data_IF_533227239407
#
_entry.id   IF_533227239407
#
_cell.length_a   1.000
_cell.length_b   1.000
_cell.length_c   1.000
_cell.angle_alpha   90.00
_cell.angle_beta   90.00
_cell.angle_gamma   90.00
#
_symmetry.space_group_name_H-M   'P 1'
#
loop_
_entity.id
_entity.type
_entity.pdbx_description
1 polymer ?
#
# COMPACT_ATOMS: atom_id res chain seq x y z
N UNK A 1 11.15 -22.28 -12.72
CA UNK A 1 11.18 -21.78 -14.11
C UNK A 1 12.66 -21.13 -14.32
N UNK A 2 13.73 -21.14 -14.70
CA UNK A 2 15.01 -20.37 -14.91
C UNK A 2 14.24 -18.79 -15.31
N UNK A 3 14.70 -17.86 -14.84
CA UNK A 3 14.32 -16.60 -15.30
C UNK A 3 15.41 -16.18 -16.31
N UNK A 4 15.25 -15.66 -17.60
CA UNK A 4 15.97 -15.24 -18.36
C UNK A 4 17.00 -14.32 -17.83
N UNK A 5 18.23 -14.32 -18.19
CA UNK A 5 20.01 -13.53 -17.73
C UNK A 5 19.60 -12.17 -18.27
N UNK A 6 18.52 -11.52 -19.06
CA UNK A 6 18.13 -10.68 -19.71
C UNK A 6 17.36 -10.23 -18.85
N UNK A 7 16.57 -10.68 -18.15
CA UNK A 7 15.39 -10.20 -16.79
C UNK A 7 15.57 -9.89 -15.73
N UNK A 8 17.06 -10.91 -15.53
CA UNK A 8 17.70 -10.11 -14.50
C UNK A 8 18.15 -9.19 -14.09
N UNK A 9 18.62 -8.95 -15.27
CA UNK A 9 19.83 -7.54 -15.37
C UNK A 9 18.89 -6.73 -15.54
N UNK A 10 17.50 -6.46 -16.32
CA UNK A 10 17.03 -5.39 -16.05
C UNK A 10 16.22 -5.01 -15.00
N UNK A 11 15.34 -5.66 -14.00
CA UNK A 11 15.61 -5.70 -12.94
C UNK A 11 16.80 -5.45 -11.92
N UNK A 12 17.67 -5.57 -12.30
CA UNK A 12 18.90 -5.34 -11.53
C UNK A 12 19.33 -4.21 -11.24
N UNK A 13 19.28 -3.70 -12.99
CA UNK A 13 19.98 -1.86 -12.89
C UNK A 13 18.36 -1.02 -12.45
N UNK A 14 16.91 -1.59 -12.70
CA UNK A 14 15.67 -0.72 -12.18
C UNK A 14 16.02 -0.81 -10.68
N UNK A 15 16.72 -1.59 -9.76
CA UNK A 15 16.59 -1.60 -8.01
C UNK A 15 17.61 -0.59 -8.11
N UNK A 16 19.04 -0.74 -8.69
CA UNK A 16 20.15 0.15 -8.47
C UNK A 16 19.67 1.04 -8.71
N UNK A 17 18.78 1.92 -9.82
CA UNK A 17 18.27 3.27 -9.99
C UNK A 17 17.53 3.87 -9.06
N UNK A 18 16.51 2.81 -8.79
CA UNK A 18 15.57 3.52 -7.87
C UNK A 18 16.29 3.60 -6.79
N UNK A 19 17.05 3.00 -5.94
CA UNK A 19 17.75 3.14 -4.57
C UNK A 19 18.76 4.66 -4.78
N UNK A 20 19.44 5.02 -6.03
CA UNK A 20 19.97 5.94 -6.03
C UNK A 20 18.73 6.87 -5.89
N UNK A 21 17.60 7.35 -6.51
CA UNK A 21 16.59 7.73 -6.33
C UNK A 21 16.36 8.33 -4.22
N UNK A 22 16.53 7.21 -3.95
CA UNK A 22 15.99 7.43 -2.96
C UNK A 22 17.12 7.95 -1.93
N UNK A 23 18.28 7.83 -2.12
CA UNK A 23 19.60 8.03 -1.66
C UNK A 23 20.02 9.70 -1.78
N UNK A 24 19.61 10.21 -2.97
CA UNK A 24 19.39 11.60 -3.62
C UNK A 24 18.59 12.41 -3.13
N UNK A 25 17.46 11.88 -2.67
CA UNK A 25 16.02 12.15 -2.07
C UNK A 25 16.08 11.94 -0.56
N UNK A 26 16.66 11.37 0.33
CA UNK A 26 16.90 10.88 1.76
C UNK A 26 16.78 12.17 2.63
N UNK A 27 17.01 13.28 2.31
CA UNK A 27 16.95 14.33 2.96
C UNK A 27 14.99 15.25 3.15
N UNK A 28 14.33 14.68 2.10
CA UNK A 28 13.19 14.92 1.49
C UNK A 28 12.11 13.99 1.81
N UNK A 29 12.35 12.70 1.00
CA UNK A 29 11.16 11.61 2.47
C UNK A 29 11.92 10.63 3.34
N UNK A 30 10.80 10.92 4.04
CA UNK A 30 10.52 10.05 4.92
C UNK A 30 10.88 8.71 5.24
N UNK A 31 11.80 8.11 6.14
CA UNK A 31 12.67 6.66 6.11
C UNK A 31 10.99 5.71 6.21
N UNK A 32 9.90 6.28 6.29
CA UNK A 32 8.91 5.05 6.31
C UNK A 32 8.23 4.96 5.17
N UNK A 33 8.58 5.59 3.97
CA UNK A 33 8.83 5.88 2.47
C UNK A 33 9.77 5.62 1.40
N UNK A 34 10.93 5.17 1.91
CA UNK A 34 12.16 5.92 1.74
C UNK A 34 12.69 3.97 1.45
N UNK A 35 13.61 3.33 0.90
CA UNK A 35 14.29 2.32 -0.65
C UNK A 35 13.85 1.38 0.17
N UNK A 36 14.24 1.48 1.71
CA UNK A 36 13.40 -0.30 2.53
C UNK A 36 11.62 -0.02 2.28
N UNK A 37 10.87 0.76 2.35
CA UNK A 37 9.34 0.33 2.07
C UNK A 37 9.56 -0.04 0.75
N UNK A 38 9.83 0.61 -0.14
CA UNK A 38 9.83 0.43 -1.92
C UNK A 38 10.23 -0.98 -2.18
N UNK A 39 11.53 -1.51 -1.21
CA UNK A 39 11.57 -2.73 -2.05
C UNK A 39 11.22 -3.83 -0.97
N UNK A 40 10.56 -3.85 -0.21
CA UNK A 40 9.43 -4.92 0.87
C UNK A 40 8.39 -4.77 -0.28
N UNK A 41 7.69 -3.84 -0.27
CA UNK A 41 6.55 -3.47 -1.58
C UNK A 41 7.20 -4.60 -2.93
N UNK A 42 7.96 -4.26 -3.57
CA UNK A 42 8.70 -5.09 -4.77
C UNK A 42 8.71 -6.47 -4.47
N UNK A 43 9.25 -6.71 -3.02
CA UNK A 43 9.32 -8.61 -2.70
C UNK A 43 8.36 -9.20 -2.52
N UNK A 44 7.18 -8.56 -1.98
CA UNK A 44 6.01 -8.64 -1.87
C UNK A 44 4.88 -8.85 -3.33
N UNK A 45 5.45 -8.16 -4.32
CA UNK A 45 4.85 -8.28 -5.56
C UNK A 45 5.25 -9.59 -6.28
N UNK A 46 7.17 -10.07 -6.00
CA UNK A 46 7.75 -10.74 -6.36
C UNK A 46 6.85 -12.02 -5.94
N UNK A 47 6.68 -12.19 -4.97
CA UNK A 47 5.97 -13.57 -4.20
C UNK A 47 4.35 -13.64 -4.61
N UNK A 48 3.74 -12.57 -4.80
CA UNK A 48 2.74 -12.49 -5.44
C UNK A 48 2.23 -13.25 -6.84
N UNK A 49 3.63 -12.82 -7.60
CA UNK A 49 3.77 -13.25 -8.87
C UNK A 49 3.96 -14.72 -8.92
N UNK A 50 4.84 -15.35 -8.36
CA UNK A 50 5.01 -16.76 -7.96
C UNK A 50 4.02 -17.63 -7.40
N UNK A 51 2.86 -17.13 -6.92
CA UNK A 51 1.54 -17.50 -6.02
C UNK A 51 0.26 -17.49 -7.08
N UNK A 52 0.67 -17.17 -8.11
CA UNK A 52 -0.50 -16.77 -9.62
C UNK A 52 -0.62 -17.90 -10.06
N UNK A 53 -1.83 -18.57 -10.23
CA UNK A 53 -2.52 -19.39 -10.52
C UNK A 53 -2.19 -19.55 -11.80
N UNK A 54 -2.27 -18.74 -12.80
CA UNK A 54 -1.87 -18.67 -14.19
C UNK A 54 -0.58 -17.68 -14.41
N UNK A 55 0.01 -18.47 -15.56
CA UNK A 55 1.35 -18.12 -15.68
C UNK A 55 1.35 -17.18 -16.47
N UNK A 56 1.74 -15.94 -16.03
CA UNK A 56 1.45 -14.37 -17.04
C UNK A 56 3.13 -14.15 -17.95
N UNK A 57 2.38 -13.73 -18.93
CA UNK A 57 3.49 -13.27 -19.77
C UNK A 57 5.06 -12.86 -18.78
N UNK A 58 6.26 -12.69 -19.35
CA UNK A 58 7.22 -12.40 -18.72
C UNK A 58 7.19 -10.67 -18.60
N UNK A 59 7.07 -10.38 -19.92
CA UNK A 59 7.21 -8.85 -19.91
C UNK A 59 5.88 -8.37 -18.27
N UNK A 60 4.56 -8.96 -18.53
CA UNK A 60 3.70 -8.54 -17.50
C UNK A 60 4.54 -8.49 -16.11
N UNK A 61 4.89 -9.68 -15.43
CA UNK A 61 5.90 -9.69 -14.06
C UNK A 61 6.49 -8.86 -14.28
N UNK A 62 7.47 -8.17 -14.69
CA UNK A 62 8.39 -7.13 -15.29
C UNK A 62 7.73 -5.53 -14.69
N UNK A 63 6.48 -5.68 -15.76
CA UNK A 63 6.09 -4.18 -15.13
C UNK A 63 5.10 -4.57 -14.08
N UNK A 64 4.91 -5.44 -13.94
CA UNK A 64 4.15 -5.43 -12.18
C UNK A 64 5.13 -5.26 -11.12
N UNK A 65 6.70 -5.67 -11.38
CA UNK A 65 7.55 -5.95 -10.65
C UNK A 65 8.05 -4.15 -10.48
N UNK A 66 8.27 -3.58 -11.32
CA UNK A 66 8.81 -2.27 -11.90
C UNK A 66 7.69 -0.81 -11.14
N UNK A 67 6.58 -1.19 -11.19
CA UNK A 67 5.22 -0.22 -10.85
C UNK A 67 5.35 -0.46 -9.36
N UNK A 68 5.69 -1.74 -8.73
CA UNK A 68 5.86 -2.19 -6.86
C UNK A 68 7.02 -1.26 -6.96
N UNK A 69 8.06 -1.35 -7.36
CA UNK A 69 9.16 -0.78 -6.81
C UNK A 69 9.09 0.82 -7.22
N UNK A 70 8.16 1.53 -8.29
CA UNK A 70 8.38 2.65 -8.36
C UNK A 70 7.15 3.65 -8.31
N UNK A 71 6.17 2.99 -7.23
CA UNK A 71 5.00 3.53 -7.05
C UNK A 71 5.02 4.93 -6.29
N UNK A 72 6.20 4.88 -5.56
CA UNK A 72 6.13 6.02 -4.53
C UNK A 72 7.25 7.09 -4.68
N UNK A 73 8.10 7.02 -5.78
CA UNK A 73 8.90 7.94 -6.25
C UNK A 73 7.97 9.49 -6.87
N UNK A 74 6.96 9.65 -6.96
CA UNK A 74 6.26 10.39 -7.62
C UNK A 74 5.25 10.96 -6.12
N UNK A 75 5.27 10.57 -4.68
CA UNK A 75 4.22 10.60 -4.02
C UNK A 75 3.87 11.65 -3.57
N UNK A 76 2.63 12.96 -3.35
CA UNK A 76 2.25 14.22 -3.37
C UNK A 76 2.53 14.72 -1.85
N UNK A 77 2.86 13.69 -1.40
CA UNK A 77 3.96 14.29 0.21
C UNK A 77 5.33 15.12 -0.22
N UNK A 78 5.55 14.44 -0.78
CA UNK A 78 7.04 14.48 -0.83
C UNK A 78 7.10 15.53 -2.63
N UNK A 79 6.41 15.45 -3.74
CA UNK A 79 6.71 16.08 -4.80
C UNK A 79 5.02 17.05 -4.97
N UNK A 80 5.77 17.54 -5.99
CA UNK A 80 4.65 18.97 -6.41
C UNK A 80 4.15 17.73 -7.75
N UNK A 81 2.89 17.45 -7.22
CA UNK A 81 2.34 16.48 -8.64
C UNK A 81 0.85 17.27 -8.84
N UNK A 82 0.98 17.81 -10.52
CA UNK A 82 -0.43 18.67 -10.57
C UNK A 82 -1.92 16.93 -10.42
N UNK A 83 -2.27 17.51 -9.33
CA UNK A 83 -3.48 16.66 -9.12
C UNK A 83 -4.90 16.72 -10.63
N UNK A 84 -4.81 17.42 -11.41
CA UNK A 84 -6.04 17.65 -11.97
C UNK A 84 -4.91 17.00 -13.76
N UNK A 85 -3.97 16.75 -13.69
CA UNK A 85 -3.40 16.18 -15.21
C UNK A 85 -3.82 14.99 -15.55
N UNK A 86 -4.42 14.83 -16.90
CA UNK A 86 -4.68 13.24 -16.66
C UNK A 86 -3.23 12.63 -17.47
N UNK A 87 -2.19 13.40 -18.09
CA UNK A 87 -1.64 13.12 -18.50
C UNK A 87 -0.86 12.16 -17.37
N UNK A 88 -0.50 10.85 -17.41
CA UNK A 88 0.30 9.77 -16.41
C UNK A 88 2.14 10.18 -16.37
N UNK A 89 2.25 10.25 -17.96
CA UNK A 89 3.89 10.83 -18.04
C UNK A 89 4.62 11.82 -17.74
N UNK A 90 3.14 12.80 -17.29
CA UNK A 90 3.65 14.23 -16.63
C UNK A 90 3.18 14.54 -15.15
N UNK A 91 2.03 13.44 -14.39
CA UNK A 91 2.08 12.88 -13.32
C UNK A 91 3.06 12.21 -12.61
N UNK A 92 3.62 11.30 -12.95
CA UNK A 92 4.54 10.65 -12.58
C UNK A 92 6.37 10.37 -13.53
N UNK A 93 6.46 11.79 -12.94
CA UNK A 93 7.60 12.42 -13.80
C UNK A 93 8.87 11.22 -13.54
N UNK A 94 9.31 11.24 -12.48
CA UNK A 94 10.49 10.34 -11.63
C UNK A 94 10.87 9.24 -12.00
N UNK A 95 9.21 8.45 -11.96
CA UNK A 95 9.11 6.84 -12.53
C UNK A 95 9.56 7.12 -13.84
N UNK A 96 9.10 7.85 -14.90
CA UNK A 96 9.08 8.17 -16.31
C UNK A 96 10.63 8.35 -16.72
N UNK A 97 11.33 9.27 -15.34
CA UNK A 97 13.14 9.58 -15.81
C UNK A 97 13.62 7.75 -15.49
N UNK A 98 12.99 7.51 -13.95
CA UNK A 98 14.24 6.20 -13.96
C UNK A 98 13.46 5.38 -14.97
N UNK A 99 12.46 4.97 -15.80
CA UNK A 99 11.97 3.62 -16.65
C UNK A 99 13.17 3.91 -17.83
N UNK A 100 13.14 5.15 -18.28
CA UNK A 100 13.82 5.81 -19.25
C UNK A 100 15.26 5.52 -19.42
N UNK A 101 16.25 5.48 -18.02
CA UNK A 101 17.61 5.34 -17.80
C UNK A 101 17.82 3.75 -17.54
N UNK A 102 16.80 2.94 -17.50
CA UNK A 102 16.64 1.85 -17.42
C UNK A 102 16.05 1.17 -18.95
N UNK A 103 16.05 2.26 -19.99
CA UNK A 103 15.50 1.62 -21.37
C UNK A 103 14.68 0.58 -21.42
N UNK A 104 13.42 0.57 -20.18
CA UNK A 104 12.22 0.13 -20.95
C UNK A 104 11.36 0.79 -22.18
N UNK A 105 10.87 0.00 -22.34
CA UNK A 105 9.69 0.04 -23.67
C UNK A 105 8.79 1.35 -23.67
N UNK A 106 8.33 2.09 -24.08
CA UNK A 106 7.26 2.79 -24.08
C UNK A 106 6.21 2.33 -23.93
N UNK A 107 6.10 0.52 -24.80
CA UNK A 107 4.73 0.15 -24.63
C UNK A 107 4.58 -0.12 -23.07
N UNK A 108 5.40 -0.95 -22.16
CA UNK A 108 5.62 -1.08 -21.06
C UNK A 108 5.27 0.32 -20.06
N UNK A 109 6.02 1.25 -20.50
CA UNK A 109 5.92 2.15 -19.51
C UNK A 109 4.32 3.22 -19.33
N UNK A 110 3.63 2.58 -20.39
CA UNK A 110 2.43 3.19 -19.71
C UNK A 110 1.57 2.26 -19.10
N UNK A 111 1.66 0.71 -19.15
CA UNK A 111 1.12 -0.13 -18.29
C UNK A 111 1.59 -0.21 -16.90
N UNK A 112 2.89 0.36 -16.81
CA UNK A 112 3.63 0.48 -15.00
C UNK A 112 2.82 1.48 -14.67
N UNK A 113 2.65 2.92 -15.40
CA UNK A 113 2.03 4.05 -14.60
C UNK A 113 1.04 3.96 -14.58
N UNK A 114 -0.10 2.98 -15.45
CA UNK A 114 -1.16 2.82 -15.00
C UNK A 114 -1.50 1.79 -13.36
N UNK A 115 -0.47 1.11 -13.74
CA UNK A 115 -0.42 -0.13 -11.98
C UNK A 115 -0.10 1.18 -10.79
N UNK A 116 0.80 1.87 -11.28
CA UNK A 116 1.23 3.03 -10.12
C UNK A 116 0.00 3.63 -9.73
N UNK A 117 -1.06 4.74 -10.58
CA UNK A 117 -2.33 5.18 -10.61
C UNK A 117 -3.05 4.43 -9.63
N UNK A 118 -2.85 3.18 -9.67
CA UNK A 118 -3.83 2.27 -9.21
C UNK A 118 -3.32 2.38 -7.82
N UNK A 119 -2.25 2.23 -7.13
CA UNK A 119 -1.85 1.79 -5.80
C UNK A 119 -2.42 3.10 -4.71
N UNK A 120 -2.62 3.84 -4.92
CA UNK A 120 -2.74 4.73 -3.44
C UNK A 120 -4.42 4.71 -3.17
N UNK A 121 -4.28 4.34 -1.58
CA UNK A 121 -5.43 3.93 -1.02
C UNK A 121 -6.54 5.12 -0.62
N UNK A 122 -6.43 5.88 -0.64
CA UNK A 122 -7.32 7.10 -0.41
C UNK A 122 -7.95 7.42 -2.08
N UNK A 123 -6.96 7.68 -2.59
CA UNK A 123 -7.63 7.47 -4.29
C UNK A 123 -8.36 6.87 -4.82
N UNK A 124 -8.03 5.27 -4.43
CA UNK A 124 -8.85 4.07 -5.37
C UNK A 124 -9.30 3.30 -4.53
N UNK A 125 -9.14 3.41 -3.00
CA UNK A 125 -9.99 2.63 -1.98
C UNK A 125 -9.94 1.30 -2.22
N UNK A 126 -11.06 -0.10 -2.15
CA UNK A 126 -11.48 -1.29 -2.97
C UNK A 126 -12.07 -1.00 -4.25
N UNK A 127 -12.39 0.24 -5.00
CA UNK A 127 -12.53 0.47 -6.15
C UNK A 127 -11.22 -0.24 -7.20
N UNK A 128 -12.32 -1.18 -8.23
CA UNK A 128 -11.51 -1.52 -9.52
C UNK A 128 -11.97 -0.76 -10.67
N UNK A 129 -11.06 -0.68 -11.60
CA UNK A 129 -11.74 0.18 -13.18
C UNK A 129 -11.84 -0.99 -13.39
N UNK A 130 -13.15 -0.21 -14.30
CA UNK A 130 -14.11 -1.33 -15.37
C UNK A 130 -13.08 -2.35 -16.19
N UNK A 131 -12.03 -1.26 -17.00
CA UNK A 131 -11.33 -2.32 -18.16
C UNK A 131 -10.72 -3.32 -16.87
N UNK A 132 -9.91 -3.35 -15.91
CA UNK A 132 -9.75 -4.35 -15.39
C UNK A 132 -10.41 -5.43 -14.91
N UNK A 133 -11.95 -5.42 -14.65
CA UNK A 133 -12.87 -6.40 -14.63
C UNK A 133 -13.61 -6.65 -15.67
N UNK A 134 -13.38 -5.82 -16.51
CA UNK A 134 -13.59 -6.29 -18.06
C UNK A 134 -13.07 -7.55 -18.59
N UNK A 135 -11.68 -7.12 -18.78
CA UNK A 135 -10.48 -8.00 -19.08
C UNK A 135 -10.07 -8.85 -18.32
N UNK A 136 -10.64 -9.15 -16.67
CA UNK A 136 -9.89 -10.03 -15.94
C UNK A 136 -8.79 -9.64 -15.57
N UNK A 137 -7.86 -8.87 -15.85
CA UNK A 137 -6.71 -8.29 -15.33
C UNK A 137 -6.16 -8.17 -13.96
N UNK A 138 -6.88 -8.75 -13.04
CA UNK A 138 -6.79 -8.37 -11.34
C UNK A 138 -5.16 -8.34 -11.20
N UNK A 139 -4.71 -9.35 -11.84
CA UNK A 139 -2.59 -9.13 -11.76
C UNK A 139 -2.25 -7.53 -11.73
N UNK A 140 -2.91 -6.71 -12.40
CA UNK A 140 -2.43 -5.47 -12.29
C UNK A 140 -2.80 -4.57 -11.13
N UNK A 141 -3.29 -4.87 -10.32
CA UNK A 141 -3.62 -4.28 -8.34
C UNK A 141 -2.25 -4.96 -7.89
N UNK A 142 -1.55 -6.30 -8.08
CA UNK A 142 -0.64 -6.73 -7.36
C UNK A 142 0.21 -5.26 -6.51
N UNK A 143 0.90 -4.63 -7.37
CA UNK A 143 1.46 -3.66 -6.96
C UNK A 143 0.44 -2.47 -5.82
N UNK A 144 -0.76 -2.59 -5.85
CA UNK A 144 -1.48 -1.52 -4.88
C UNK A 144 -1.46 -2.62 -3.42
N UNK A 145 -1.84 -4.36 -3.41
CA UNK A 145 -1.89 -5.24 -2.58
C UNK A 145 -0.74 -5.31 -1.90
N UNK A 146 0.34 -5.25 -2.55
CA UNK A 146 1.67 -5.19 -2.48
C UNK A 146 1.88 -4.29 -1.13
N UNK A 147 1.76 -2.92 -1.77
CA UNK A 147 1.95 -1.24 -0.47
C UNK A 147 1.04 -1.66 0.15
N UNK A 148 -0.33 -2.21 0.39
CA UNK A 148 -1.03 -2.58 1.47
C UNK A 148 -0.06 -3.61 2.79
N UNK A 149 0.28 -4.50 2.68
CA UNK A 149 1.22 -5.28 3.09
C UNK A 149 1.50 -4.42 4.06
N UNK A 150 2.47 -3.57 3.50
CA UNK A 150 3.57 -2.46 4.70
C UNK A 150 2.93 -1.81 4.97
N UNK A 151 1.50 -1.05 5.24
CA UNK A 151 1.30 -0.22 5.80
C UNK A 151 0.17 -1.04 7.57
N UNK A 152 -0.34 -2.46 7.34
CA UNK A 152 -0.45 -3.02 8.39
C UNK A 152 0.38 -4.05 9.39
N UNK A 153 -0.55 -4.54 9.97
CA UNK A 153 0.10 -5.41 11.24
C UNK A 153 1.52 -4.49 11.83
N UNK A 154 1.86 -5.40 12.77
CA UNK A 154 2.60 -4.69 13.96
C UNK A 154 3.53 -3.28 13.50
N UNK A 155 4.32 -3.27 12.46
CA UNK A 155 4.35 -2.27 12.14
C UNK A 155 3.44 -0.81 11.75
N UNK A 156 2.18 -1.31 10.92
CA UNK A 156 1.27 -0.54 10.48
C UNK A 156 0.61 0.58 11.93
N UNK A 157 0.63 -0.42 13.04
CA UNK A 157 -0.04 -0.16 14.39
C UNK A 157 1.14 0.84 15.07
N UNK A 158 2.21 0.89 15.22
CA UNK A 158 3.49 1.38 15.89
C UNK A 158 3.95 3.08 14.82
N UNK A 159 3.31 2.63 13.49
CA UNK A 159 3.52 3.79 12.61
C UNK A 159 2.22 4.69 12.51
N UNK A 160 1.40 4.28 12.55
CA UNK A 160 0.18 4.75 13.46
C UNK A 160 -0.03 5.72 14.38
N UNK A 161 0.40 5.23 15.70
CA UNK A 161 0.85 5.81 16.66
C UNK A 161 1.67 6.75 16.71
N UNK A 162 2.86 6.55 16.17
CA UNK A 162 3.85 7.52 16.29
C UNK A 162 3.59 8.61 15.42
N UNK A 163 2.77 8.32 14.24
CA UNK A 163 2.17 10.26 13.62
C UNK A 163 0.92 10.31 14.79
N UNK A 164 0.75 9.62 15.31
CA UNK A 164 -0.59 10.91 16.21
C UNK A 164 0.39 11.43 17.27
N UNK A 165 1.57 10.80 17.55
CA UNK A 165 2.24 11.40 18.61
C UNK A 165 3.06 12.47 18.05
N UNK A 166 3.59 12.24 17.10
CA UNK A 166 4.39 13.52 16.22
C UNK A 166 3.45 14.64 15.54
N UNK A 167 2.53 14.58 15.76
CA UNK A 167 1.57 15.22 15.37
C UNK A 167 0.52 16.07 16.84
N UNK A 168 0.78 15.62 17.65
CA UNK A 168 0.19 15.91 18.92
C UNK A 168 -1.52 15.55 18.72
N UNK A 169 -1.92 14.71 18.11
CA UNK A 169 -3.10 14.14 17.44
C UNK A 169 -3.90 12.52 18.29
N UNK A 170 -4.85 13.02 18.69
CA UNK A 170 -5.69 12.32 19.81
C UNK A 170 -5.73 10.42 19.40
N UNK A 171 -5.22 9.91 20.26
CA UNK A 171 -5.63 8.78 19.72
C UNK A 171 -6.81 8.05 19.80
N UNK A 172 -7.58 8.47 21.02
CA UNK A 172 -8.98 7.99 21.33
C UNK A 172 -9.97 8.86 20.78
N UNK A 173 -10.96 9.05 21.28
CA UNK A 173 -12.13 9.56 21.07
C UNK A 173 -13.39 9.06 22.19
N UNK A 174 -14.35 10.06 22.21
CA UNK A 174 -15.70 9.91 22.93
C UNK A 174 -16.87 9.19 21.88
N UNK A 175 -16.63 9.31 20.15
CA UNK A 175 -16.87 8.48 19.31
C UNK A 175 -15.97 7.60 18.84
N UNK A 176 -14.83 7.59 19.19
CA UNK A 176 -14.00 6.31 18.79
C UNK A 176 -14.69 4.70 19.11
N UNK A 177 -14.96 3.79 18.23
CA UNK A 177 -15.61 2.46 18.81
C UNK A 177 -14.94 1.73 19.75
N UNK A 178 -16.13 0.92 20.42
CA UNK A 178 -15.33 -0.29 21.67
C UNK A 178 -15.69 -1.33 21.67
N UNK A 179 -15.58 -1.72 20.70
CA UNK A 179 -16.05 -3.86 20.79
C UNK A 179 -15.11 -4.27 21.92
N UNK A 180 -15.95 -5.06 22.60
CA UNK A 180 -15.65 -6.15 23.28
C UNK A 180 -15.28 -7.36 22.63
N UNK A 181 -16.00 -7.72 21.28
CA UNK A 181 -16.02 -8.96 21.13
C UNK A 181 -14.96 -8.45 18.95
N UNK A 182 -14.58 -10.08 18.49
CA UNK A 182 -14.42 -9.87 17.24
C UNK A 182 -15.18 -9.51 16.45
N UNK A 183 -16.79 -9.85 16.29
CA UNK A 183 -17.37 -9.42 15.51
C UNK A 183 -18.39 -8.14 15.37
N UNK A 184 -18.42 -7.92 17.04
CA UNK A 184 -18.38 -6.22 17.18
C UNK A 184 -17.83 -5.34 16.70
N UNK A 185 -16.36 -5.73 16.51
CA UNK A 185 -15.39 -4.59 16.19
C UNK A 185 -15.56 -4.81 14.35
N UNK A 186 -16.32 -5.67 13.59
CA UNK A 186 -16.51 -5.72 12.18
C UNK A 186 -17.63 -5.34 11.70
N UNK A 187 -18.28 -4.99 13.11
CA UNK A 187 -19.98 -4.36 12.68
C UNK A 187 -19.78 -3.06 12.77
N UNK A 188 -18.57 -2.42 13.23
CA UNK A 188 -17.66 -1.15 13.15
C UNK A 188 -17.17 -0.64 11.87
N UNK A 189 -16.23 -1.61 11.24
CA UNK A 189 -15.64 -1.68 9.92
C UNK A 189 -16.42 -1.49 8.73
N UNK A 190 -17.72 -0.62 8.63
CA UNK A 190 -18.53 -1.19 7.58
C UNK A 190 -17.71 -0.09 6.29
N UNK A 191 -18.76 -0.39 5.29
CA UNK A 191 -18.08 0.08 3.87
C UNK A 191 -17.81 1.40 3.27
N UNK A 192 -19.40 1.53 4.02
CA UNK A 192 -19.58 3.46 4.30
C UNK A 192 -18.44 3.97 4.75
N UNK A 193 -18.03 3.49 6.02
CA UNK A 193 -16.68 4.18 6.49
C UNK A 193 -15.92 4.54 5.97
N UNK A 194 -15.36 3.03 5.11
CA UNK A 194 -13.94 3.39 4.67
C UNK A 194 -14.57 4.65 3.49
N UNK A 195 -15.39 4.50 2.32
CA UNK A 195 -15.50 5.71 1.45
C UNK A 195 -15.90 6.80 1.78
N UNK A 196 -16.23 7.09 3.40
CA UNK A 196 -16.28 8.86 3.73
C UNK A 196 -15.12 8.89 4.51
N UNK A 197 -13.94 7.88 4.82
CA UNK A 197 -12.62 8.29 4.58
C UNK A 197 -12.09 8.84 3.43
N UNK A 198 -12.31 8.33 2.15
CA UNK A 198 -11.80 8.04 0.53
C UNK A 198 -12.20 9.69 0.72
N UNK A 199 -13.79 10.38 0.76
CA UNK A 199 -14.33 10.73 0.07
C UNK A 199 -13.60 12.71 1.25
N UNK A 200 -13.51 12.37 2.34
CA UNK A 200 -12.63 13.19 3.41
C UNK A 200 -11.50 12.98 2.91
N UNK A 201 -10.82 13.00 1.98
CA UNK A 201 -9.00 12.77 1.65
C UNK A 201 -8.53 11.98 2.31
N UNK A 202 -9.19 10.92 3.24
CA UNK A 202 -8.10 10.20 4.04
C UNK A 202 -7.83 10.65 5.24
N UNK A 203 -8.35 11.26 6.09
CA UNK A 203 -8.54 11.96 7.41
C UNK A 203 -9.60 11.51 8.52
N UNK A 204 -9.36 10.63 9.63
CA UNK A 204 -9.54 10.57 10.61
C UNK A 204 -9.73 11.28 11.99
N UNK A 205 -10.31 11.15 12.62
CA UNK A 205 -10.96 12.43 13.71
C UNK A 205 -9.66 12.11 15.09
N UNK A 206 -9.39 10.45 15.34
CA UNK A 206 -8.15 10.14 16.44
C UNK A 206 -7.64 8.87 15.31
N UNK A 207 -6.58 8.24 16.45
CA UNK A 207 -6.05 6.90 16.12
C UNK A 207 -6.63 5.58 16.09
N UNK A 208 -7.71 5.41 16.83
CA UNK A 208 -8.86 4.57 16.73
C UNK A 208 -9.38 4.55 15.74
N UNK A 209 -10.19 5.71 15.33
CA UNK A 209 -10.89 5.74 14.48
C UNK A 209 -10.84 5.69 13.40
N UNK A 210 -9.32 6.01 13.26
CA UNK A 210 -8.10 5.58 11.75
C UNK A 210 -8.77 4.24 11.66
N UNK A 211 -7.82 3.04 12.45
CA UNK A 211 -7.89 1.84 12.08
C UNK A 211 -9.68 1.08 11.64
N UNK A 212 -10.93 1.89 12.26
CA UNK A 212 -11.77 1.62 11.41
C UNK A 212 -12.53 1.98 10.16
N UNK A 213 -11.84 3.35 9.94
CA UNK A 213 -11.97 3.99 8.65
C UNK A 213 -10.95 3.55 7.98
N UNK A 214 -9.96 2.85 7.65
CA UNK A 214 -9.31 2.49 6.70
C UNK A 214 -8.09 1.08 7.43
N UNK A 215 -7.85 1.13 8.55
CA UNK A 215 -6.51 0.03 8.17
C UNK A 215 -6.63 -1.58 8.56
N UNK A 216 -8.24 -1.61 8.90
CA UNK A 216 -9.10 -2.76 9.17
C UNK A 216 -9.72 -3.44 7.49
N UNK A 217 -9.69 -2.21 6.67
CA UNK A 217 -10.09 -2.53 5.77
C UNK A 217 -9.13 -2.43 4.56
N UNK A 218 -8.14 -1.90 4.87
CA UNK A 218 -5.95 -2.66 4.57
C UNK A 218 -6.21 -3.56 4.49
N UNK A 219 -6.38 -4.28 6.00
CA UNK A 219 -5.92 -5.73 6.26
C UNK A 219 -6.94 -7.04 5.36
N UNK A 220 -8.46 -6.57 5.70
CA UNK A 220 -9.21 -7.46 5.34
C UNK A 220 -9.99 -6.82 4.00
N UNK A 221 -9.58 -6.37 2.81
CA UNK A 221 -10.06 -6.21 1.35
C UNK A 221 -10.59 -7.86 1.08
N UNK A 222 -11.70 -7.30 0.02
CA UNK A 222 -12.32 -8.17 -0.91
C UNK A 222 -11.74 -9.35 -1.39
N UNK A 223 -12.12 -10.88 -0.86
CA UNK A 223 -11.00 -11.35 -1.87
C UNK A 223 -11.30 -11.56 -3.18
N UNK A 224 -12.32 -11.41 -3.52
CA UNK A 224 -13.12 -11.00 -5.10
C UNK A 224 -11.93 -10.12 -6.26
N UNK A 225 -11.34 -8.95 -5.13
CA UNK A 225 -10.90 -8.43 -6.44
C UNK A 225 -9.42 -8.10 -5.66
N UNK A 226 -8.98 -9.25 -4.93
CA UNK A 226 -7.16 -9.53 -4.38
C UNK A 226 -6.64 -10.60 -5.52
N UNK A 227 -7.49 -11.45 -5.74
CA UNK A 227 -7.35 -12.94 -6.54
C UNK A 227 -5.68 -13.13 -5.87
N UNK A 228 -5.46 -13.34 -4.92
CA UNK A 228 -3.69 -13.64 -5.08
C UNK A 228 -4.14 -14.27 -3.90
N UNK A 229 -3.09 -16.07 -3.56
CA UNK A 229 -3.20 -16.44 -1.94
C UNK A 229 -2.24 -15.53 -1.06
N UNK A 230 -0.99 -15.57 -1.92
CA UNK A 230 -0.06 -14.87 -1.14
C UNK A 230 -0.53 -13.55 -0.25
N UNK A 231 -1.44 -12.76 -1.23
CA UNK A 231 -1.78 -11.06 -0.66
C UNK A 231 -2.11 -11.33 0.31
N UNK A 232 -4.00 -12.58 -0.38
CA UNK A 232 -4.52 -12.62 0.80
C UNK A 232 -4.24 -12.84 2.01
N UNK A 233 -3.72 -14.28 2.49
CA UNK A 233 -2.51 -14.19 3.62
C UNK A 233 -2.09 -13.73 4.42
N UNK A 234 -1.04 -12.51 3.14
CA UNK A 234 -0.28 -11.79 4.42
C UNK A 234 -1.32 -10.42 4.50
N UNK A 235 -2.14 -10.16 4.28
CA UNK A 235 -3.12 -8.97 4.42
C UNK A 235 -3.98 -9.45 6.51
N UNK A 236 -4.35 -11.11 6.00
CA UNK A 236 -5.47 -11.49 6.80
C UNK A 236 -4.79 -11.29 8.28
N UNK A 237 -3.02 -11.89 8.05
CA UNK A 237 -2.55 -12.19 9.13
C UNK A 237 -2.06 -10.71 9.72
N UNK A 238 -2.06 -9.94 9.15
CA UNK A 238 -1.66 -8.45 9.47
C UNK A 238 -2.86 -7.68 10.25
N UNK A 239 -3.81 -8.35 10.10
CA UNK A 239 -4.99 -7.69 10.92
C UNK A 239 -5.01 -8.08 12.69
N UNK A 240 -4.13 -8.97 12.78
CA UNK A 240 -4.01 -9.52 14.31
C UNK A 240 -4.11 -8.09 15.08
N UNK A 241 -2.52 -7.79 15.24
CA UNK A 241 -2.50 -6.55 16.20
C UNK A 241 -3.10 -5.14 16.06
N UNK A 242 -3.79 -4.98 14.70
CA UNK A 242 -4.97 -4.00 14.98
C UNK A 242 -5.91 -4.50 15.98
N UNK A 243 -6.46 -5.72 15.31
CA UNK A 243 -7.90 -6.45 16.28
C UNK A 243 -7.32 -6.10 17.87
N UNK A 244 -5.92 -6.73 18.57
CA UNK A 244 -5.89 -6.40 19.58
C UNK A 244 -5.77 -5.15 20.13
N UNK A 245 -5.34 -4.21 19.53
CA UNK A 245 -5.32 -2.86 20.34
C UNK A 245 -7.21 -2.23 20.17
N UNK A 246 -7.61 -2.68 19.33
CA UNK A 246 -9.18 -2.30 18.87
C UNK A 246 -9.60 -3.18 19.94
N UNK A 247 -9.50 -3.94 20.56
CA UNK A 247 -10.65 -4.83 21.77
C UNK A 247 -9.94 -4.39 23.30
N UNK A 248 -8.23 -4.50 23.13
CA UNK A 248 -8.09 -3.84 24.35
C UNK A 248 -8.41 -2.12 24.84
N UNK A 249 -8.68 -1.42 23.58
CA UNK A 249 -9.36 -0.28 23.67
C UNK A 249 -10.99 0.08 23.94
N UNK A 250 -11.56 -1.23 23.25
CA UNK A 250 -13.13 -1.52 23.74
C UNK A 250 -13.18 -1.62 25.35
N UNK A 251 -12.62 -2.91 25.74
CA UNK A 251 -12.69 -3.63 27.38
C UNK A 251 -12.20 -1.88 28.27
N UNK A 252 -11.30 -1.79 27.90
CA UNK A 252 -11.03 -0.38 29.42
C UNK A 252 -11.70 0.97 28.61
N UNK A 253 -11.46 1.12 27.70
CA UNK A 253 -11.68 2.68 26.91
C UNK A 253 -10.32 3.96 26.67
N UNK A 254 -9.15 2.88 27.12
CA UNK A 254 -7.83 3.48 27.20
C UNK A 254 -7.02 3.06 25.91
N UNK A 255 -6.74 3.52 25.66
CA UNK A 255 -5.64 2.89 24.42
C UNK A 255 -4.20 2.49 25.15
N UNK A 256 -3.86 1.18 24.44
CA UNK A 256 -2.74 0.47 25.67
C UNK A 256 -2.05 0.59 24.54
N UNK A 257 -1.01 1.91 24.95
CA UNK A 257 0.24 2.44 24.27
C UNK A 257 1.41 1.85 24.98
N UNK A 258 1.51 0.87 26.05
CA UNK A 258 2.76 0.12 26.62
C UNK A 258 2.41 -1.44 25.36
N UNK A 259 1.39 -2.19 25.12
CA UNK A 259 1.53 -3.00 23.63
C UNK A 259 2.11 -2.58 22.61
N UNK A 260 1.34 -1.14 22.53
CA UNK A 260 1.56 -0.56 21.27
C UNK A 260 3.14 -0.42 20.95
N UNK A 261 3.86 -0.04 21.83
CA UNK A 261 5.58 -0.01 22.18
C UNK A 261 6.13 -0.72 22.41
N UNK A 262 5.41 -2.12 22.22
CA UNK A 262 6.15 -3.35 22.64
C UNK A 262 6.65 -4.24 20.77
N UNK A 263 5.67 -3.48 19.87
CA UNK A 263 5.33 -3.32 18.43
C UNK A 263 6.47 -2.99 17.93
N UNK A 264 7.29 -2.14 18.64
CA UNK A 264 8.24 -1.25 17.90
C UNK A 264 9.10 -2.36 17.13
N UNK A 265 9.81 -2.53 15.77
CA UNK A 265 10.33 -3.19 15.05
C UNK A 265 11.28 -2.04 14.50
#
# INVERSE_FOLDING_TARGET
MRVDSGDDAAVQVLLDLTQQFYDEHRHLIKESHGWRHARKVYEHACHALQSCHQQLEATSCLEIQMAALLHDVDDSKYFDRPKTCKDLKKRYSNAVHILRLASVAESSVASILFMIDQVSCSKNGNSVRLSITKDHSYHWLIPRWADRIEAVGARGVWRCYQYNQEHGAPLSSSLSPRPTTVDELWSYATPERFEEYQQRGGSSTDMISHYYDKLLHVACPPKDIVRNSYLEQRLQFSAKELIEVCLHYGCTGVVDEDYIQSLKC
#
